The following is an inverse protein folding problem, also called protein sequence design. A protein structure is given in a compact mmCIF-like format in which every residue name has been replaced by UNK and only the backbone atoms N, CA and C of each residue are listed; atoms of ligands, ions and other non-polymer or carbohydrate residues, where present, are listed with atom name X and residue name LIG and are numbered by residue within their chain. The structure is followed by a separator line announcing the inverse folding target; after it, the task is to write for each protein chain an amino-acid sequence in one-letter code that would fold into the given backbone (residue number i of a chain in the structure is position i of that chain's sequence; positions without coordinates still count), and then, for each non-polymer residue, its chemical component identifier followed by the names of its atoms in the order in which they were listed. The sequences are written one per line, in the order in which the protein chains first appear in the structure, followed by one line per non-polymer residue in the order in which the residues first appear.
data_IF_968331798659
#
_entry.id   IF_968331798659
#
_cell.length_a   1.000
_cell.length_b   1.000
_cell.length_c   1.000
_cell.angle_alpha   90.00
_cell.angle_beta   90.00
_cell.angle_gamma   90.00
#
_symmetry.space_group_name_H-M   'P 1'
#
loop_
_entity.id
_entity.type
_entity.pdbx_description
1 polymer ?
#
# COMPACT_ATOMS: atom_id res chain seq x y z
N UNK A 1 -8.30 60.35 -3.04
CA UNK A 1 -7.46 60.01 -2.29
C UNK A 1 -7.84 59.09 -1.77
N UNK A 2 -8.28 58.80 -0.66
CA UNK A 2 -9.62 57.51 -0.33
C UNK A 2 -9.18 56.99 -0.83
N UNK A 3 -9.95 56.52 -1.52
CA UNK A 3 -9.91 55.27 -2.81
C UNK A 3 -8.07 54.71 -2.97
N UNK A 4 -7.33 55.69 -3.69
CA UNK A 4 -6.40 55.34 -3.73
C UNK A 4 -5.67 54.55 -2.45
N UNK A 5 -5.96 55.22 -1.44
CA UNK A 5 -5.10 54.76 -0.01
C UNK A 5 -5.30 53.52 0.06
N UNK A 6 -6.48 53.17 0.59
CA UNK A 6 -7.32 52.18 0.47
C UNK A 6 -7.15 50.98 -0.36
N UNK A 7 -6.60 51.21 -1.67
CA UNK A 7 -6.25 50.10 -2.87
C UNK A 7 -4.81 49.98 -2.52
N UNK A 8 -3.79 50.83 -2.48
CA UNK A 8 -2.46 50.76 -1.77
C UNK A 8 -2.24 49.88 -0.15
N UNK A 9 -2.99 50.22 0.75
CA UNK A 9 -2.97 49.63 1.84
C UNK A 9 -3.31 47.60 1.05
N UNK A 10 -4.47 47.90 1.16
CA UNK A 10 -5.29 46.46 0.26
C UNK A 10 -4.08 45.69 -0.20
N UNK A 11 -3.52 46.47 -1.11
CA UNK A 11 -2.08 45.58 -2.49
C UNK A 11 -1.27 44.97 -1.45
N UNK A 12 -0.78 45.96 0.03
CA UNK A 12 0.04 45.77 0.27
C UNK A 12 -0.29 44.27 1.57
N UNK A 13 -1.46 44.68 2.25
CA UNK A 13 -2.34 43.32 2.77
C UNK A 13 -2.01 42.05 2.57
N UNK A 14 -2.48 42.01 0.99
CA UNK A 14 -2.76 40.64 0.05
C UNK A 14 -1.33 40.27 -0.25
N UNK A 15 0.14 40.99 -0.66
CA UNK A 15 1.02 40.08 -0.83
C UNK A 15 1.84 39.96 0.39
N UNK A 16 1.59 40.54 1.76
CA UNK A 16 2.02 40.05 2.94
C UNK A 16 1.30 39.01 3.58
N UNK A 17 0.35 38.62 2.81
CA UNK A 17 -0.65 37.72 3.77
C UNK A 17 -0.12 36.24 2.86
N UNK A 18 0.80 36.59 2.00
CA UNK A 18 1.41 35.23 1.71
C UNK A 18 3.13 34.56 2.44
N UNK A 19 3.74 36.02 2.46
CA UNK A 19 5.03 35.78 3.19
C UNK A 19 4.49 34.80 4.76
N UNK A 20 6.50 34.53 4.83
CA UNK A 20 6.43 33.96 6.11
C UNK A 20 5.69 32.48 6.16
N UNK A 21 4.90 32.18 5.21
CA UNK A 21 4.64 30.52 5.51
C UNK A 21 5.47 29.46 5.28
N UNK A 22 5.45 28.80 6.38
CA UNK A 22 6.35 27.29 5.85
C UNK A 22 5.05 26.24 5.77
N UNK A 23 5.49 25.33 4.21
CA UNK A 23 4.50 24.58 3.84
C UNK A 23 5.54 23.03 3.41
N UNK A 24 5.15 21.61 4.59
CA UNK A 24 5.59 21.09 4.47
C UNK A 24 4.57 19.59 3.53
N UNK A 25 4.76 18.45 3.20
CA UNK A 25 4.11 17.15 2.64
C UNK A 25 4.62 16.47 3.84
N UNK A 26 3.20 15.78 4.26
CA UNK A 26 3.41 14.21 5.52
C UNK A 26 3.46 13.27 3.96
N UNK A 27 3.60 11.99 4.86
CA UNK A 27 3.99 10.91 4.48
C UNK A 27 2.31 10.88 3.68
N UNK A 28 2.48 9.65 2.91
CA UNK A 28 1.26 9.64 1.82
C UNK A 28 1.13 7.78 1.88
N UNK A 29 -0.05 7.56 1.92
CA UNK A 29 -0.61 6.30 2.22
C UNK A 29 -0.53 5.11 1.14
N UNK A 30 0.06 4.08 0.48
CA UNK A 30 0.11 3.75 -1.11
C UNK A 30 -1.65 3.30 -1.27
N UNK A 31 -1.93 3.32 -2.67
CA UNK A 31 -3.17 3.29 -3.41
C UNK A 31 -2.63 2.28 -4.24
N UNK A 32 -4.03 1.71 -4.57
CA UNK A 32 -4.60 1.06 -6.47
C UNK A 32 -4.29 1.87 -7.53
N UNK A 33 -4.07 1.86 -8.49
CA UNK A 33 -4.20 2.21 -9.63
C UNK A 33 -6.22 2.22 -10.29
N UNK A 34 -6.18 2.94 -10.78
CA UNK A 34 -7.37 3.72 -10.60
C UNK A 34 -8.18 4.56 -9.25
N UNK A 35 -7.27 4.61 -8.37
CA UNK A 35 -7.87 5.42 -6.80
C UNK A 35 -7.73 6.71 -6.98
N UNK A 36 -7.82 7.35 -5.93
CA UNK A 36 -7.02 8.86 -5.72
C UNK A 36 -6.23 8.91 -4.66
N UNK A 37 -4.56 9.05 -4.95
CA UNK A 37 -3.51 9.46 -3.83
C UNK A 37 -3.86 10.75 -2.88
N UNK A 38 -3.93 10.86 -1.84
CA UNK A 38 -4.14 11.75 -0.83
C UNK A 38 -2.68 11.95 -0.59
N UNK A 39 -2.42 13.35 -1.01
CA UNK A 39 -1.04 13.92 -0.27
C UNK A 39 -1.21 14.95 0.78
N UNK A 40 -1.35 14.41 1.86
CA UNK A 40 -1.50 15.48 3.14
C UNK A 40 -0.24 16.79 3.31
N UNK A 41 -0.56 17.42 3.26
CA UNK A 41 0.23 19.31 3.71
C UNK A 41 -0.31 19.74 4.67
N UNK A 42 1.15 19.98 5.77
CA UNK A 42 1.17 21.21 6.78
C UNK A 42 1.45 22.38 6.17
N UNK A 43 0.74 23.32 6.40
CA UNK A 43 0.70 24.59 6.18
C UNK A 43 0.76 25.70 7.73
N UNK A 44 2.14 25.77 7.71
CA UNK A 44 2.45 26.49 9.45
C UNK A 44 2.65 28.14 9.23
N UNK A 45 2.62 28.82 9.95
CA UNK A 45 2.69 30.60 10.29
C UNK A 45 3.47 30.54 11.35
N UNK A 46 4.53 30.76 11.14
CA UNK A 46 5.86 31.05 12.41
C UNK A 46 5.43 32.33 12.71
N UNK A 47 5.12 33.34 12.35
CA UNK A 47 5.22 34.71 12.07
C UNK A 47 3.70 34.79 13.36
N UNK A 48 4.03 35.92 13.63
CA UNK A 48 2.45 36.63 14.80
C UNK A 48 1.56 37.09 14.07
N UNK A 49 1.72 36.80 12.63
CA UNK A 49 0.60 37.83 12.05
C UNK A 49 -0.32 36.34 11.45
N UNK A 50 -1.08 36.26 11.87
CA UNK A 50 -2.42 35.36 10.66
C UNK A 50 -2.65 35.70 9.43
N UNK A 51 -2.36 34.83 8.94
CA UNK A 51 -2.48 34.55 7.25
C UNK A 51 -4.68 34.36 7.17
N UNK A 52 -5.26 35.02 6.54
CA UNK A 52 -6.26 34.71 5.90
C UNK A 52 -6.96 34.29 4.69
N UNK A 53 -7.74 33.97 4.27
CA UNK A 53 -8.37 33.62 2.54
C UNK A 53 -7.29 33.02 2.44
N UNK A 54 -6.74 31.81 2.79
CA UNK A 54 -5.72 31.44 1.73
C UNK A 54 -6.46 29.63 1.02
N UNK A 55 -5.94 29.90 -0.14
CA UNK A 55 -6.22 28.82 -0.54
C UNK A 55 -4.99 28.45 -1.59
N UNK A 56 -5.37 26.45 -2.00
CA UNK A 56 -4.40 26.15 -2.75
C UNK A 56 -4.77 25.83 -4.42
N UNK A 57 -3.75 26.66 -5.46
CA UNK A 57 -4.62 26.94 -6.58
C UNK A 57 -4.81 25.51 -7.63
N UNK A 58 -4.47 24.49 -7.08
CA UNK A 58 -4.71 23.20 -8.08
C UNK A 58 -5.93 22.45 -7.41
N UNK A 59 -6.69 22.74 -6.09
CA UNK A 59 -8.06 22.44 -5.68
C UNK A 59 -9.19 22.80 -6.90
N UNK A 60 -9.74 21.77 -7.58
CA UNK A 60 -10.98 22.32 -8.08
C UNK A 60 -12.37 23.06 -7.58
N UNK A 61 -12.08 23.00 -6.17
CA UNK A 61 -13.10 23.79 -5.76
C UNK A 61 -11.93 24.27 -4.66
N UNK A 62 -11.74 25.77 -4.62
CA UNK A 62 -10.93 26.42 -3.92
C UNK A 62 -11.52 26.61 -1.98
N UNK A 63 -11.24 25.35 -1.39
CA UNK A 63 -11.75 25.75 -0.04
C UNK A 63 -10.66 26.69 0.99
N UNK A 64 -11.13 27.57 1.21
CA UNK A 64 -10.37 28.95 1.68
C UNK A 64 -9.91 28.43 3.25
N UNK A 65 -9.17 28.32 3.58
CA UNK A 65 -8.72 28.27 5.01
C UNK A 65 -7.21 29.73 5.64
N UNK A 66 -7.85 29.99 6.94
CA UNK A 66 -6.64 30.17 8.20
C UNK A 66 -5.78 29.61 8.57
N UNK A 67 -4.46 30.95 8.59
CA UNK A 67 -3.62 30.21 9.49
C UNK A 67 -3.49 31.19 10.77
N UNK A 68 -3.63 30.89 12.11
CA UNK A 68 -3.63 31.78 13.03
C UNK A 68 -1.66 31.64 13.50
N UNK A 69 -1.37 32.75 13.73
CA UNK A 69 -0.03 32.62 14.74
C UNK A 69 0.27 31.33 15.43
N UNK A 70 1.65 30.81 14.89
CA UNK A 70 2.10 29.45 15.60
C UNK A 70 0.98 28.40 15.37
N UNK A 71 0.25 28.44 14.41
CA UNK A 71 -0.46 27.38 14.19
C UNK A 71 -0.72 26.38 13.01
N UNK A 72 -0.56 25.86 12.81
CA UNK A 72 -0.54 24.79 11.77
C UNK A 72 -1.99 24.59 11.25
N UNK A 73 -2.02 24.21 9.87
CA UNK A 73 -3.47 23.66 9.28
C UNK A 73 -2.86 22.30 7.96
N UNK A 74 -3.53 21.43 8.46
CA UNK A 74 -3.34 20.11 7.78
C UNK A 74 -4.64 20.17 6.03
N UNK A 75 -4.05 20.12 4.97
CA UNK A 75 -4.83 20.00 3.94
C UNK A 75 -4.47 19.26 3.03
N UNK A 76 -5.10 18.31 2.58
CA UNK A 76 -4.63 17.20 1.39
C UNK A 76 -5.01 18.03 0.16
N UNK A 77 -3.86 17.46 -0.77
CA UNK A 77 -4.22 16.88 -2.69
C UNK A 77 -4.52 15.63 -3.07
N UNK A 78 -5.59 15.83 -3.23
CA UNK A 78 -5.99 14.69 -4.23
C UNK A 78 -5.54 14.55 -6.06
N UNK A 79 -4.97 13.65 -5.80
CA UNK A 79 -4.52 13.43 -7.62
C UNK A 79 -5.26 11.89 -7.95
N UNK A 80 -5.38 11.97 -9.13
CA UNK A 80 -5.47 10.79 -9.72
C UNK A 80 -4.67 9.57 -9.99
N UNK A 81 -4.26 8.45 -9.77
CA UNK A 81 -3.32 7.34 -9.83
C UNK A 81 -3.87 6.49 -10.69
N UNK A 82 -3.52 7.16 -12.40
CA UNK A 82 -3.74 6.53 -13.27
C UNK A 82 -3.03 4.67 -13.53
N UNK A 83 -1.80 5.15 -13.12
CA UNK A 83 -0.66 3.83 -13.20
C UNK A 83 -0.13 3.38 -12.32
N UNK A 84 0.64 2.21 -12.08
CA UNK A 84 1.31 1.90 -11.43
C UNK A 84 2.64 2.65 -11.00
N UNK A 85 3.30 2.89 -9.80
CA UNK A 85 4.73 3.18 -9.39
C UNK A 85 4.53 4.11 -8.86
N UNK A 86 5.59 5.43 -9.01
CA UNK A 86 5.66 6.32 -7.75
C UNK A 86 5.02 7.31 -8.25
N UNK A 87 3.89 7.84 -7.63
CA UNK A 87 3.12 9.28 -7.76
C UNK A 87 3.74 9.89 -7.02
N UNK A 88 4.26 11.26 -7.66
CA UNK A 88 5.09 12.54 -6.55
C UNK A 88 4.14 13.81 -6.89
N UNK A 89 4.38 14.08 -5.57
CA UNK A 89 3.50 15.56 -5.56
C UNK A 89 3.84 16.39 -6.40
N UNK A 90 2.95 17.05 -7.16
CA UNK A 90 3.18 18.40 -8.37
C UNK A 90 3.53 19.53 -7.11
N UNK A 91 4.31 20.60 -7.90
CA UNK A 91 4.30 21.77 -7.17
C UNK A 91 2.61 22.51 -7.07
N UNK A 92 2.89 23.20 -6.08
CA UNK A 92 1.77 23.99 -5.71
C UNK A 92 1.78 25.19 -5.73
N UNK A 93 0.39 25.54 -5.49
CA UNK A 93 0.91 27.39 -5.51
C UNK A 93 -0.34 28.12 -4.34
N UNK A 94 0.47 28.84 -3.33
CA UNK A 94 -1.01 29.33 -2.53
C UNK A 94 -1.61 30.77 -2.62
N UNK A 95 -2.40 31.03 -2.68
CA UNK A 95 -3.27 32.36 -3.66
C UNK A 95 -4.33 32.85 -2.39
N UNK A 96 -4.17 34.07 -2.52
CA UNK A 96 -5.02 34.74 -1.09
C UNK A 96 -6.07 36.04 -2.30
N UNK A 97 -6.91 36.57 -1.86
CA UNK A 97 -7.57 37.79 -2.55
C UNK A 97 -7.49 38.92 -1.15
N UNK A 98 -7.11 38.42 0.29
CA UNK A 98 -7.61 39.10 1.28
C UNK A 98 -6.69 40.31 1.11
N UNK A 99 -7.54 41.83 2.25
CA UNK A 99 -8.54 41.80 2.62
C UNK A 99 -10.10 41.91 1.85
N UNK A 100 -9.71 42.56 0.86
CA UNK A 100 -11.22 43.28 0.13
C UNK A 100 -11.39 42.47 -1.27
N UNK A 101 -10.89 41.48 -1.47
CA UNK A 101 -10.58 40.68 -2.67
C UNK A 101 -10.95 41.29 -3.88
N UNK A 102 -10.18 42.92 -4.08
CA UNK A 102 -9.79 43.30 -4.88
C UNK A 102 -8.50 42.87 -6.05
N UNK A 103 -7.10 42.56 -4.97
CA UNK A 103 -5.98 42.13 -5.63
C UNK A 103 -5.88 40.70 -5.34
N UNK A 104 -5.34 40.15 -6.22
CA UNK A 104 -4.91 38.99 -6.67
C UNK A 104 -3.63 38.62 -6.09
N UNK A 105 -2.85 37.39 -5.16
CA UNK A 105 -1.78 37.73 -4.78
C UNK A 105 -1.60 35.79 -4.95
N UNK A 106 -0.62 35.36 -5.39
CA UNK A 106 0.00 33.84 -5.33
C UNK A 106 1.31 33.93 -5.04
N UNK A 107 1.54 32.35 -4.68
CA UNK A 107 3.59 32.57 -4.32
C UNK A 107 4.09 31.84 -5.17
N UNK A 108 5.22 31.98 -5.18
CA UNK A 108 6.05 30.85 -6.29
C UNK A 108 5.19 29.89 -6.48
N UNK A 109 5.77 28.57 -7.05
CA UNK A 109 5.48 27.36 -7.08
C UNK A 109 6.57 26.72 -5.88
N UNK A 110 5.48 25.79 -4.85
CA UNK A 110 6.54 25.13 -3.92
C UNK A 110 6.38 23.97 -4.47
N UNK A 111 7.84 23.32 -4.46
CA UNK A 111 8.06 21.98 -4.61
C UNK A 111 8.25 21.35 -3.46
N UNK A 112 7.72 20.16 -3.59
CA UNK A 112 7.64 19.27 -2.49
C UNK A 112 7.98 17.90 -2.32
N UNK A 113 9.20 17.23 -1.86
CA UNK A 113 9.36 16.15 -1.85
C UNK A 113 8.86 14.85 -1.03
N UNK A 114 7.67 14.41 -1.78
CA UNK A 114 6.81 13.37 -1.62
C UNK A 114 6.03 12.47 -3.01
N UNK A 115 6.44 11.49 -2.36
CA UNK A 115 5.64 10.26 -3.25
C UNK A 115 4.79 9.41 -2.82
N UNK A 116 3.49 9.18 -3.44
CA UNK A 116 2.64 8.35 -3.14
C UNK A 116 3.40 6.86 -4.10
N UNK A 117 3.21 5.44 -3.38
CA UNK A 117 3.66 4.10 -4.23
C UNK A 117 2.05 3.87 -4.70
N UNK A 118 1.58 3.81 -5.86
CA UNK A 118 0.78 3.17 -6.51
C UNK A 118 0.44 1.72 -6.96
N UNK A 119 -0.06 0.77 -6.22
CA UNK A 119 -0.09 -0.94 -6.66
C UNK A 119 -0.87 -1.04 -7.70
N UNK A 120 -0.24 -1.76 -8.70
CA UNK A 120 -1.26 -2.62 -9.63
C UNK A 120 -2.87 -2.68 -9.59
N UNK A 121 -3.10 -2.10 -10.20
CA UNK A 121 -5.05 -2.57 -9.91
C UNK A 121 -5.28 -4.15 -10.11
N UNK A 122 -6.44 -4.46 -8.66
CA UNK A 122 -6.53 -5.67 -8.70
C UNK A 122 -7.34 -6.44 -9.80
N UNK A 123 -6.66 -7.83 -10.09
CA UNK A 123 -7.25 -8.39 -11.30
C UNK A 123 -8.87 -8.73 -10.62
N UNK A 124 -10.24 -8.94 -11.80
CA UNK A 124 -11.16 -9.36 -11.17
C UNK A 124 -10.81 -10.71 -10.24
N UNK A 125 -11.70 -11.30 -9.26
CA UNK A 125 -11.39 -12.41 -8.33
C UNK A 125 -11.18 -13.72 -9.28
N UNK A 126 -9.94 -14.03 -9.47
CA UNK A 126 -9.85 -15.81 -9.74
C UNK A 126 -8.98 -16.59 -8.50
N UNK A 127 -9.44 -17.75 -8.67
CA UNK A 127 -8.90 -18.98 -8.31
C UNK A 127 -7.67 -19.01 -8.38
N UNK A 128 -6.53 -19.05 -7.52
CA UNK A 128 -5.60 -19.47 -7.49
C UNK A 128 -5.22 -20.68 -8.38
N UNK A 129 -4.54 -20.52 -9.15
CA UNK A 129 -3.89 -21.86 -9.85
C UNK A 129 -2.64 -21.95 -8.73
N UNK A 130 -2.78 -23.07 -7.88
CA UNK A 130 -1.36 -23.85 -7.33
C UNK A 130 -0.78 -24.36 -8.30
N UNK A 131 0.35 -23.45 -9.05
CA UNK A 131 1.05 -24.54 -9.37
C UNK A 131 1.52 -26.03 -8.90
N UNK A 132 1.32 -26.65 -9.28
CA UNK A 132 1.34 -28.46 -9.09
C UNK A 132 2.91 -28.19 -9.31
N UNK A 133 3.72 -27.77 -8.50
CA UNK A 133 4.87 -28.31 -8.18
C UNK A 133 5.44 -29.76 -7.58
N UNK A 134 5.03 -30.33 -8.49
CA UNK A 134 5.54 -32.02 -8.87
C UNK A 134 5.11 -33.16 -7.97
N UNK A 135 4.29 -32.68 -7.21
CA UNK A 135 3.37 -34.35 -6.37
C UNK A 135 1.89 -33.81 -6.41
N UNK A 136 1.24 -35.04 -6.21
CA UNK A 136 -0.14 -35.49 -6.27
C UNK A 136 -0.30 -35.31 -4.75
N UNK A 137 -0.92 -34.35 -4.70
CA UNK A 137 -1.53 -33.67 -3.54
C UNK A 137 -2.65 -31.92 -4.07
N UNK A 138 -3.71 -32.30 -3.69
CA UNK A 138 -5.00 -31.37 -3.55
C UNK A 138 -4.40 -30.67 -2.67
N UNK A 139 -4.27 -29.17 -2.74
CA UNK A 139 -4.25 -28.88 -1.51
C UNK A 139 -5.62 -28.68 -0.48
N UNK A 140 -5.35 -29.76 0.13
CA UNK A 140 -5.89 -29.36 1.41
C UNK A 140 -6.28 -28.29 2.10
N UNK A 141 -7.16 -27.22 1.93
CA UNK A 141 -7.84 -26.32 2.62
C UNK A 141 -7.49 -27.23 4.29
N UNK A 142 -6.76 -26.43 4.44
CA UNK A 142 -6.45 -26.81 5.85
C UNK A 142 -7.62 -26.57 6.71
N UNK A 143 -8.33 -27.12 6.97
CA UNK A 143 -9.63 -27.33 7.78
C UNK A 143 -9.12 -27.06 9.02
N UNK A 144 -8.89 -26.71 10.07
CA UNK A 144 -8.52 -26.47 11.43
C UNK A 144 -9.90 -27.09 12.34
N UNK A 145 -9.60 -28.77 12.00
CA UNK A 145 -9.78 -29.33 12.86
C UNK A 145 -10.04 -30.79 12.07
N UNK A 146 -8.27 -31.16 13.12
CA UNK A 146 -7.84 -32.63 13.11
C UNK A 146 -6.93 -32.86 12.63
N UNK A 147 -6.34 -33.53 13.78
CA UNK A 147 -4.81 -33.69 13.67
C UNK A 147 -4.88 -35.03 12.11
N UNK A 148 -4.32 -35.13 11.19
CA UNK A 148 -4.78 -35.99 9.67
C UNK A 148 -4.07 -37.22 10.43
N UNK A 149 -4.67 -38.05 10.95
CA UNK A 149 -4.04 -39.71 11.41
C UNK A 149 -3.43 -40.21 10.20
N UNK A 150 -2.07 -40.72 10.04
CA UNK A 150 -1.49 -41.10 8.93
C UNK A 150 -1.24 -42.05 9.55
N UNK A 151 -1.22 -43.03 10.39
CA UNK A 151 -1.13 -44.19 10.80
C UNK A 151 -0.76 -44.40 12.09
N UNK A 152 0.07 -46.09 12.22
CA UNK A 152 0.54 -46.19 13.32
C UNK A 152 2.19 -46.32 13.39
N UNK A 153 3.03 -46.50 13.93
CA UNK A 153 4.27 -46.96 14.10
C UNK A 153 4.40 -47.44 15.35
N UNK A 154 5.43 -48.62 15.35
CA UNK A 154 5.67 -49.04 16.64
C UNK A 154 6.72 -47.99 17.47
N UNK A 155 6.43 -48.42 18.48
CA UNK A 155 6.68 -47.13 19.56
C UNK A 155 8.62 -47.30 19.62
N UNK A 156 9.16 -46.44 19.23
CA UNK A 156 10.72 -45.97 19.57
C UNK A 156 10.85 -45.58 20.88
N UNK A 157 12.23 -45.53 21.39
CA UNK A 157 12.83 -44.96 23.21
C UNK A 157 12.45 -43.24 22.30
N UNK A 158 12.15 -42.82 22.82
CA UNK A 158 11.89 -41.19 22.43
C UNK A 158 10.45 -40.45 21.69
N UNK A 159 9.84 -41.55 21.24
CA UNK A 159 8.47 -41.00 21.34
C UNK A 159 7.53 -40.92 22.20
N UNK A 160 6.60 -39.35 22.39
CA UNK A 160 5.72 -38.84 23.21
C UNK A 160 4.58 -40.08 23.82
N UNK A 161 4.51 -40.12 24.79
CA UNK A 161 3.67 -41.26 25.43
C UNK A 161 2.04 -40.23 25.61
N UNK A 162 1.99 -39.36 25.16
CA UNK A 162 0.79 -38.94 24.61
C UNK A 162 -0.36 -39.03 23.39
N UNK A 163 0.89 -39.56 22.42
CA UNK A 163 0.20 -40.02 21.19
C UNK A 163 0.31 -41.80 21.09
N UNK A 164 0.38 -42.04 22.04
CA UNK A 164 0.46 -43.83 22.34
C UNK A 164 -0.84 -44.23 22.01
N UNK A 165 -1.64 -45.13 21.06
CA UNK A 165 -2.75 -45.95 21.26
C UNK A 165 -2.87 -47.09 22.15
N UNK A 166 -3.14 -46.58 22.89
CA UNK A 166 -3.41 -47.71 24.61
C UNK A 166 -4.53 -48.81 24.24
N UNK A 167 -5.55 -48.58 23.52
CA UNK A 167 -6.74 -48.99 22.56
C UNK A 167 -5.57 -50.59 21.64
N UNK A 168 -4.91 -50.74 21.27
CA UNK A 168 -4.24 -51.85 20.80
C UNK A 168 -3.62 -52.84 21.13
N UNK A 169 -3.05 -52.27 22.37
CA UNK A 169 -1.95 -53.07 23.10
C UNK A 169 -2.62 -54.69 23.26
N UNK A 170 -3.68 -54.52 24.05
CA UNK A 170 -4.47 -56.17 24.21
C UNK A 170 -4.28 -57.08 22.67
N UNK A 171 -4.63 -56.37 21.60
CA UNK A 171 -4.81 -57.28 20.38
C UNK A 171 -3.10 -57.34 19.74
N UNK A 172 -2.37 -56.72 19.77
CA UNK A 172 -0.84 -56.46 18.79
C UNK A 172 0.11 -56.87 19.61
N UNK A 173 0.08 -56.52 20.95
CA UNK A 173 1.16 -57.17 21.79
C UNK A 173 2.43 -55.99 21.74
N UNK A 174 2.29 -54.83 20.97
CA UNK A 174 3.43 -53.30 20.36
C UNK A 174 2.26 -52.58 20.66
N UNK A 175 3.62 -51.83 21.51
CA UNK A 175 2.89 -50.31 21.84
C UNK A 175 3.13 -49.60 20.31
N UNK A 176 1.79 -48.98 19.55
CA UNK A 176 1.57 -48.67 18.67
C UNK A 176 1.15 -46.81 18.75
N UNK A 177 2.34 -46.13 18.31
CA UNK A 177 2.03 -44.75 18.48
C UNK A 177 1.40 -43.93 17.04
N UNK A 178 0.71 -42.84 17.27
CA UNK A 178 -0.10 -42.85 16.39
C UNK A 178 0.72 -41.68 15.70
N UNK A 179 1.10 -41.62 14.35
CA UNK A 179 1.75 -40.66 13.43
C UNK A 179 0.57 -39.79 12.59
N UNK A 180 1.04 -38.72 13.08
CA UNK A 180 0.04 -37.28 12.66
C UNK A 180 1.14 -36.99 11.23
N UNK A 181 0.89 -36.94 10.34
CA UNK A 181 1.20 -36.49 9.54
C UNK A 181 1.51 -34.93 9.49
N UNK A 182 3.08 -34.50 9.64
CA UNK A 182 3.36 -33.17 9.99
C UNK A 182 2.45 -32.25 8.89
N UNK A 183 1.79 -31.72 9.47
CA UNK A 183 1.96 -30.71 8.32
C UNK A 183 2.82 -29.68 7.69
N UNK A 184 3.35 -30.36 6.66
CA UNK A 184 4.16 -29.89 5.73
C UNK A 184 2.94 -28.85 4.82
N UNK A 185 3.19 -27.46 5.64
CA UNK A 185 2.46 -26.51 5.31
C UNK A 185 2.69 -26.25 4.23
N UNK A 186 2.49 -26.51 2.72
CA UNK A 186 2.60 -26.33 1.68
C UNK A 186 2.89 -24.71 1.50
N UNK A 187 4.21 -24.53 1.30
CA UNK A 187 4.32 -22.87 0.85
C UNK A 187 4.06 -22.33 0.13
N UNK A 188 2.71 -21.53 0.10
CA UNK A 188 2.29 -20.73 -1.21
C UNK A 188 3.08 -19.90 -1.84
N UNK A 189 3.61 -20.11 -3.22
CA UNK A 189 4.46 -19.12 -3.79
C UNK A 189 3.69 -18.13 -5.16
N UNK A 190 3.75 -17.48 -5.21
CA UNK A 190 3.19 -16.24 -6.63
C UNK A 190 4.88 -16.58 -7.00
N UNK A 191 4.52 -16.70 -8.46
CA UNK A 191 5.25 -16.57 -9.40
C UNK A 191 5.00 -15.60 -10.82
N UNK A 192 6.21 -14.33 -10.95
CA UNK A 192 5.62 -13.73 -11.83
C UNK A 192 5.29 -14.62 -13.89
N UNK A 193 6.13 -15.52 -13.48
CA UNK A 193 5.96 -16.67 -14.96
C UNK A 193 4.98 -17.31 -14.44
N UNK A 194 4.03 -17.74 -13.84
CA UNK A 194 2.81 -18.56 -13.34
C UNK A 194 1.76 -17.55 -13.83
N UNK A 195 1.68 -16.36 -13.66
CA UNK A 195 0.57 -15.40 -13.20
C UNK A 195 0.12 -15.52 -14.95
N UNK A 196 -1.24 -15.53 -15.41
CA UNK A 196 -1.90 -15.60 -16.76
C UNK A 196 -2.20 -13.75 -16.71
N UNK A 197 -2.02 -13.49 -17.89
CA UNK A 197 -2.28 -12.42 -18.86
C UNK A 197 -1.52 -12.24 -19.84
N UNK A 198 -2.09 -11.51 -20.60
CA UNK A 198 -1.73 -11.26 -22.26
C UNK A 198 -0.61 -10.11 -21.47
N UNK A 199 0.28 -10.23 -21.20
CA UNK A 199 1.21 -9.16 -20.81
C UNK A 199 1.91 -8.44 -19.32
N UNK A 200 2.44 -8.03 -19.12
CA UNK A 200 3.09 -8.02 -17.66
C UNK A 200 1.87 -7.19 -17.09
N UNK A 201 1.44 -6.17 -17.23
CA UNK A 201 0.77 -5.36 -16.47
C UNK A 201 -0.46 -6.26 -15.64
N UNK A 202 -1.15 -7.13 -16.53
CA UNK A 202 -2.27 -8.52 -16.47
C UNK A 202 -1.86 -9.30 -15.49
N UNK A 203 -0.50 -9.91 -16.01
CA UNK A 203 0.32 -10.82 -14.58
C UNK A 203 0.23 -9.95 -13.69
N UNK A 204 0.89 -8.97 -13.45
CA UNK A 204 1.14 -7.37 -12.36
C UNK A 204 -0.13 -7.86 -11.50
N UNK A 205 -1.41 -7.53 -12.25
CA UNK A 205 -3.10 -7.21 -11.46
C UNK A 205 -3.54 -8.63 -10.83
N UNK A 206 -2.95 -9.87 -11.35
CA UNK A 206 -3.47 -10.96 -11.56
C UNK A 206 -2.63 -11.34 -10.14
N UNK A 207 -0.69 -11.55 -10.05
CA UNK A 207 -0.41 -11.64 -8.39
C UNK A 207 -0.71 -10.44 -7.74
N UNK A 208 -1.28 -9.21 -7.57
CA UNK A 208 -1.86 -8.19 -6.85
C UNK A 208 -3.26 -8.85 -6.26
N UNK A 209 -4.21 -9.44 -7.03
CA UNK A 209 -4.99 -10.40 -6.70
C UNK A 209 -5.05 -11.39 -5.49
N UNK A 210 -3.93 -12.02 -6.00
CA UNK A 210 -3.82 -13.19 -5.45
C UNK A 210 -3.23 -12.99 -3.91
N UNK A 211 -2.49 -11.85 -4.17
CA UNK A 211 -1.70 -11.37 -2.40
C UNK A 211 -2.96 -11.09 -1.71
N UNK A 212 -3.93 -9.96 -2.14
CA UNK A 212 -4.96 -9.86 -1.05
C UNK A 212 -5.75 -10.58 -1.06
N UNK A 213 -5.97 -12.00 -1.47
CA UNK A 213 -6.84 -13.02 -1.45
C UNK A 213 -6.37 -14.03 -0.54
N UNK A 214 -5.05 -14.42 -0.57
CA UNK A 214 -3.90 -15.27 0.38
C UNK A 214 -3.82 -13.99 2.35
N UNK A 215 -3.86 -12.66 1.77
CA UNK A 215 -4.09 -12.02 3.31
C UNK A 215 -5.30 -12.09 3.99
N UNK A 216 -6.47 -11.67 3.09
CA UNK A 216 -8.00 -12.10 3.18
C UNK A 216 -7.94 -13.33 4.18
N UNK A 217 -7.29 -14.40 3.48
CA UNK A 217 -7.52 -15.83 3.98
C UNK A 217 -6.35 -16.16 5.07
N UNK A 218 -5.31 -15.28 5.72
CA UNK A 218 -4.56 -15.63 6.45
C UNK A 218 -3.74 -16.46 5.68
N UNK A 219 -3.11 -16.89 5.05
CA UNK A 219 -2.20 -18.01 4.32
C UNK A 219 -0.86 -17.11 3.88
N UNK A 220 -0.17 -18.19 4.26
CA UNK A 220 1.36 -17.68 4.34
C UNK A 220 2.20 -17.91 2.82
N UNK A 221 2.39 -17.06 2.09
CA UNK A 221 2.86 -17.00 0.81
C UNK A 221 3.80 -16.12 1.09
N UNK A 222 4.93 -16.45 -0.39
CA UNK A 222 5.90 -15.75 -0.67
C UNK A 222 5.95 -15.74 -2.15
N UNK A 223 6.82 -14.63 -2.66
CA UNK A 223 6.62 -13.69 -4.12
C UNK A 223 7.84 -14.31 -4.73
N UNK A 224 8.11 -14.53 -5.79
CA UNK A 224 9.09 -14.44 -7.01
C UNK A 224 8.64 -13.43 -8.18
N UNK A 225 9.54 -12.68 -8.46
CA UNK A 225 9.78 -11.77 -9.43
C UNK A 225 10.64 -10.68 -10.10
N UNK A 226 10.59 -11.67 -11.31
CA UNK A 226 12.37 -11.69 -11.99
C UNK A 226 13.00 -12.16 -10.49
N UNK A 227 14.47 -11.49 -10.66
CA UNK A 227 15.64 -11.65 -9.80
C UNK A 227 15.33 -11.77 -8.59
N UNK A 228 14.54 -11.27 -8.27
CA UNK A 228 13.80 -10.56 -6.61
C UNK A 228 12.92 -11.72 -5.81
N UNK A 229 13.49 -12.34 -4.93
CA UNK A 229 12.38 -13.34 -3.74
C UNK A 229 11.79 -13.02 -3.14
N UNK A 230 10.83 -12.84 -2.12
CA UNK A 230 10.12 -12.56 -0.69
C UNK A 230 9.73 -13.92 -0.25
N UNK A 231 10.81 -14.39 0.85
CA UNK A 231 10.28 -15.68 1.55
C UNK A 231 8.49 -15.71 2.05
N UNK A 232 7.94 -16.32 2.40
CA UNK A 232 6.50 -16.61 2.81
C UNK A 232 6.86 -15.95 4.38
N UNK A 233 5.83 -15.21 4.47
CA UNK A 233 5.40 -14.31 5.41
C UNK A 233 3.77 -14.29 5.80
N UNK A 234 3.64 -13.62 6.71
CA UNK A 234 1.76 -13.28 7.08
C UNK A 234 1.61 -11.84 7.47
N UNK A 235 0.64 -11.54 7.22
CA UNK A 235 0.45 -9.94 7.69
C UNK A 235 0.93 -8.81 6.51
N UNK A 236 0.18 -7.85 7.41
CA UNK A 236 -0.07 -6.33 6.47
C UNK A 236 1.23 -5.58 6.08
N UNK A 237 2.32 -5.80 6.76
CA UNK A 237 3.55 -5.44 6.33
C UNK A 237 4.21 -6.32 5.38
N UNK A 238 4.23 -7.44 5.44
CA UNK A 238 4.20 -8.70 4.02
C UNK A 238 3.81 -8.48 2.72
N UNK A 239 2.41 -8.25 3.39
CA UNK A 239 1.20 -7.91 1.77
C UNK A 239 1.99 -6.36 1.21
N UNK A 240 2.01 -5.54 2.20
CA UNK A 240 2.79 -4.42 1.83
C UNK A 240 4.28 -4.30 1.09
N UNK A 241 4.98 -4.90 1.45
CA UNK A 241 6.42 -5.18 0.84
C UNK A 241 6.24 -6.20 -0.52
N UNK A 242 5.20 -6.85 -0.64
CA UNK A 242 5.15 -7.78 -1.97
C UNK A 242 4.20 -6.54 -2.86
N UNK A 243 3.06 -5.95 -2.42
CA UNK A 243 2.47 -5.02 -3.31
C UNK A 243 3.52 -4.13 -3.90
N UNK A 244 4.33 -3.08 -3.32
CA UNK A 244 5.48 -2.46 -3.47
C UNK A 244 6.27 -3.38 -4.44
N UNK A 245 6.81 -4.06 -4.34
CA UNK A 245 7.83 -5.00 -5.57
C UNK A 245 6.78 -4.71 -6.81
N UNK A 246 5.40 -5.22 -6.55
CA UNK A 246 4.93 -5.52 -7.56
C UNK A 246 4.95 -3.87 -8.76
N UNK A 247 4.32 -2.93 -7.98
CA UNK A 247 4.57 -1.32 -8.23
C UNK A 247 5.99 -0.82 -8.38
N UNK A 248 6.91 -1.18 -8.00
CA UNK A 248 8.35 -1.06 -8.37
C UNK A 248 8.51 -1.55 -9.95
N UNK A 249 7.94 -2.72 -9.73
CA UNK A 249 8.52 -3.51 -10.93
C UNK A 249 8.78 -2.67 -12.18
N UNK A 250 10.09 -2.79 -12.96
CA UNK A 250 10.39 -2.55 -13.90
C UNK A 250 8.94 -2.50 -15.52
N UNK A 251 8.83 -1.87 -16.07
CA UNK A 251 7.81 -2.10 -16.83
C UNK A 251 9.22 -2.46 -18.13
N UNK A 252 9.08 -3.56 -19.18
CA UNK A 252 10.18 -4.37 -20.22
C UNK A 252 9.49 -3.21 -21.56
N UNK A 253 10.83 -2.79 -21.48
CA UNK A 253 10.96 -1.70 -22.36
C UNK A 253 10.61 -2.66 -23.76
N UNK A 254 9.66 -2.31 -24.42
CA UNK A 254 9.15 -3.06 -25.61
C UNK A 254 10.01 -1.45 -26.71
N UNK A 255 11.43 -1.76 -26.61
CA UNK A 255 12.15 -0.62 -27.51
C UNK A 255 13.68 -0.85 -27.33
N UNK A 256 14.15 -1.59 -27.81
CA UNK A 256 15.59 -1.75 -28.15
C UNK A 256 15.53 -3.02 -29.35
N UNK A 257 15.04 -2.69 -30.84
CA UNK A 257 15.39 -3.31 -31.88
C UNK A 257 15.11 -2.39 -32.58
N UNK A 258 15.74 -1.22 -33.10
CA UNK A 258 16.08 -0.68 -34.21
C UNK A 258 17.75 0.30 -34.31
#
# INVERSE_FOLDING_TARGET
FLLIAIAVVSMLFTQRNLQGLSISAVGTEPVFAGEHARFPIVISCPDSIARLALWLEKDSHPDEFSVLPGESVRRSISLPAAERGRLSIPAVRLASRYPLGIFFAWSRRIHMTSHCVVFPRPAPPSPFQLADSGGSGRPALAKRDGEDFFGFHDYQAGDSYRHIHWKSLPKSGSLQVKTFAGTQQSELWFDLADAPGPGLEAQLSQLCRWIIDAETQQLCYGLRIGATTLPPDLGTAHRTRCLTLLALYPAKNTGDDG
#
